data_IF_684486136084
#
_entry.id   IF_684486136084
#
_cell.length_a   1.000
_cell.length_b   1.000
_cell.length_c   1.000
_cell.angle_alpha   90.00
_cell.angle_beta   90.00
_cell.angle_gamma   90.00
#
_symmetry.space_group_name_H-M   'P 1'
#
loop_
_entity.id
_entity.type
_entity.pdbx_description
1 polymer ?
#
# COMPACT_ATOMS: atom_id res chain seq x y z
N UNK A 1 -22.74 11.43 -35.20
CA UNK A 1 -22.99 10.63 -34.27
C UNK A 1 -21.86 10.61 -33.13
N UNK A 2 -21.23 10.70 -32.02
CA UNK A 2 -19.97 10.55 -31.42
C UNK A 2 -20.63 9.84 -30.07
N UNK A 3 -19.48 8.39 -30.17
CA UNK A 3 -18.97 7.89 -28.86
C UNK A 3 -18.17 8.66 -28.41
N UNK A 4 -18.99 8.76 -26.75
CA UNK A 4 -18.23 8.80 -25.98
C UNK A 4 -17.74 7.59 -25.03
N UNK A 5 -16.43 7.14 -25.16
CA UNK A 5 -15.51 6.24 -24.15
C UNK A 5 -15.20 6.90 -23.10
N UNK A 6 -16.56 6.32 -21.64
CA UNK A 6 -15.77 6.64 -20.40
C UNK A 6 -15.16 5.20 -19.37
N UNK A 7 -13.98 5.89 -19.87
CA UNK A 7 -12.48 4.85 -18.90
C UNK A 7 -13.06 5.69 -17.37
N UNK A 8 -13.50 4.49 -16.77
CA UNK A 8 -13.65 4.49 -15.36
C UNK A 8 -12.26 4.55 -15.06
N UNK A 9 -11.30 5.25 -14.40
CA UNK A 9 -9.74 4.96 -13.67
C UNK A 9 -10.48 4.54 -12.45
N UNK A 10 -10.29 3.40 -11.93
CA UNK A 10 -10.01 2.97 -10.37
C UNK A 10 -8.32 3.93 -9.60
N UNK A 11 -8.79 4.73 -8.93
CA UNK A 11 -7.78 5.54 -8.42
C UNK A 11 -7.29 4.25 -6.91
N UNK A 12 -6.62 3.82 -6.65
CA UNK A 12 -5.44 2.91 -5.80
C UNK A 12 -4.81 4.47 -5.19
N UNK A 13 -5.20 4.48 -4.00
CA UNK A 13 -4.62 5.87 -3.01
C UNK A 13 -3.70 4.76 -2.82
N UNK A 14 -2.36 4.78 -3.11
CA UNK A 14 -0.93 4.89 -2.47
C UNK A 14 -0.33 6.10 -2.38
N UNK A 15 -0.39 6.38 -1.02
CA UNK A 15 0.21 7.68 -0.34
C UNK A 15 1.97 7.19 -0.60
N UNK A 16 2.45 7.44 -2.03
CA UNK A 16 4.13 8.00 -1.65
C UNK A 16 3.66 9.00 -1.76
N UNK A 17 4.97 9.41 -0.63
CA UNK A 17 5.53 10.29 -0.17
C UNK A 17 6.82 10.80 -1.33
N UNK A 18 6.51 11.41 -2.87
CA UNK A 18 7.36 11.72 -3.26
C UNK A 18 7.78 13.23 -2.74
N UNK A 19 9.19 13.27 -1.99
CA UNK A 19 10.03 14.58 -2.25
C UNK A 19 10.37 15.05 -3.82
N UNK A 20 9.41 15.73 -4.09
CA UNK A 20 9.57 16.70 -5.77
C UNK A 20 10.48 17.83 -4.65
N UNK A 21 11.92 17.59 -4.94
CA UNK A 21 12.62 19.27 -4.39
C UNK A 21 12.21 19.96 -6.18
N UNK A 22 11.38 20.89 -5.87
CA UNK A 22 11.08 21.69 -7.59
C UNK A 22 12.36 22.33 -7.73
N UNK A 23 13.29 22.38 -8.48
CA UNK A 23 14.42 23.36 -8.85
C UNK A 23 13.33 24.56 -9.64
N UNK A 24 12.95 25.52 -8.92
CA UNK A 24 12.94 27.05 -9.32
C UNK A 24 13.86 27.46 -10.20
N UNK A 25 14.13 28.02 -11.15
CA UNK A 25 15.24 28.56 -12.11
C UNK A 25 14.87 30.14 -11.82
N UNK A 26 15.59 30.48 -10.57
CA UNK A 26 15.47 32.12 -10.45
C UNK A 26 16.45 32.89 -11.40
N UNK A 27 15.64 33.26 -12.72
CA UNK A 27 16.47 34.37 -13.56
C UNK A 27 16.87 35.78 -13.09
N UNK A 28 18.49 35.59 -13.08
CA UNK A 28 18.67 36.93 -12.39
C UNK A 28 18.69 38.26 -13.40
N UNK A 29 18.01 38.57 -13.74
CA UNK A 29 17.78 40.11 -14.22
C UNK A 29 18.63 40.88 -13.31
N UNK A 30 19.78 41.44 -14.16
CA UNK A 30 21.11 42.92 -14.23
C UNK A 30 20.61 43.89 -13.57
N UNK A 31 20.51 44.47 -12.45
CA UNK A 31 20.42 46.15 -12.57
C UNK A 31 22.20 46.65 -12.41
N UNK A 32 21.92 47.64 -12.82
CA UNK A 32 23.84 48.20 -12.59
C UNK A 32 24.17 48.97 -11.43
N UNK A 33 25.17 48.82 -10.72
CA UNK A 33 25.79 50.13 -9.78
C UNK A 33 25.03 51.29 -9.15
N UNK A 34 25.32 51.15 -8.40
CA UNK A 34 25.95 52.35 -7.38
C UNK A 34 26.84 52.05 -6.09
N UNK A 35 28.13 52.76 -6.05
CA UNK A 35 28.83 52.86 -4.93
C UNK A 35 28.22 53.89 -3.66
N UNK A 36 28.54 53.16 -2.53
CA UNK A 36 29.54 54.07 -1.67
C UNK A 36 30.29 53.29 -0.74
N UNK A 37 31.78 53.61 -0.87
CA UNK A 37 32.41 54.09 0.51
C UNK A 37 32.77 53.11 1.48
N UNK A 38 33.53 52.30 1.76
CA UNK A 38 34.28 52.27 2.91
C UNK A 38 34.15 52.30 4.18
N UNK A 39 34.11 50.94 5.22
CA UNK A 39 34.59 51.32 6.55
C UNK A 39 35.08 49.76 6.73
N UNK A 40 36.44 49.60 6.84
CA UNK A 40 37.08 48.36 7.42
C UNK A 40 36.62 47.92 8.82
N UNK A 41 35.95 46.72 8.56
CA UNK A 41 36.18 45.67 9.62
C UNK A 41 36.73 44.65 8.78
N UNK A 42 37.90 44.30 9.14
CA UNK A 42 39.01 43.11 9.39
C UNK A 42 38.26 41.94 9.75
N UNK A 43 37.50 41.18 8.87
CA UNK A 43 37.04 40.22 8.72
C UNK A 43 38.15 38.71 9.16
N UNK A 44 38.33 38.43 10.23
CA UNK A 44 39.40 37.37 10.25
C UNK A 44 39.16 35.89 8.85
N UNK A 45 40.17 35.93 8.04
CA UNK A 45 40.22 35.33 6.77
C UNK A 45 40.13 33.92 7.45
N UNK A 46 39.08 33.18 6.73
CA UNK A 46 39.04 31.32 7.03
C UNK A 46 40.35 31.26 6.51
N UNK A 47 40.94 30.46 7.83
CA UNK A 47 42.16 29.52 6.97
C UNK A 47 41.86 28.60 6.36
N UNK A 48 42.22 28.79 4.82
CA UNK A 48 42.25 28.09 3.92
C UNK A 48 42.95 26.80 4.29
N UNK A 49 42.28 25.38 4.90
CA UNK A 49 42.94 23.99 4.98
C UNK A 49 44.16 23.82 3.33
N UNK A 50 44.81 24.51 3.48
CA UNK A 50 46.06 24.21 2.36
C UNK A 50 46.77 22.96 1.87
N UNK A 51 46.13 22.21 1.31
CA UNK A 51 46.90 20.74 0.97
C UNK A 51 46.36 20.29 0.18
N UNK A 52 46.94 18.91 -0.70
CA UNK A 52 46.50 18.46 -1.72
C UNK A 52 45.11 17.79 -1.15
N UNK A 53 43.52 17.78 -2.16
CA UNK A 53 42.78 16.63 -1.58
C UNK A 53 43.45 15.17 -1.58
N UNK A 54 42.86 14.16 -0.31
CA UNK A 54 42.88 12.81 -0.45
C UNK A 54 42.67 12.20 -1.40
N UNK A 55 42.84 10.81 -2.45
CA UNK A 55 42.46 10.34 -3.27
C UNK A 55 41.00 9.96 -3.28
N UNK A 56 40.21 9.57 -2.20
CA UNK A 56 39.11 9.59 -1.70
C UNK A 56 38.05 10.85 -2.25
N UNK A 57 38.56 12.11 -1.85
CA UNK A 57 37.94 13.53 -2.36
C UNK A 57 37.97 13.91 -3.25
N UNK A 58 36.49 14.46 -3.21
CA UNK A 58 36.49 14.93 -4.93
C UNK A 58 35.96 16.75 -4.93
N UNK A 59 36.06 17.33 -3.85
CA UNK A 59 36.11 18.55 -3.16
C UNK A 59 36.44 18.98 -1.79
N UNK A 60 36.96 20.03 -1.32
CA UNK A 60 37.10 20.39 0.06
C UNK A 60 35.83 21.70 -0.40
N UNK A 61 34.97 21.73 1.26
CA UNK A 61 34.41 23.05 1.05
C UNK A 61 34.52 23.72 2.69
N UNK A 62 35.71 24.33 3.26
CA UNK A 62 36.37 25.23 4.28
C UNK A 62 37.46 23.41 4.79
N UNK A 63 36.92 23.32 5.75
CA UNK A 63 37.99 21.94 6.53
C UNK A 63 36.51 20.82 6.00
N UNK A 64 35.62 20.58 5.59
CA UNK A 64 34.79 19.20 5.14
C UNK A 64 35.12 18.49 3.79
N UNK A 65 35.56 17.45 3.58
CA UNK A 65 35.33 16.48 2.48
C UNK A 65 34.25 16.35 1.78
N UNK A 66 34.17 16.68 0.70
CA UNK A 66 33.25 15.49 -0.38
C UNK A 66 34.24 14.45 -0.79
N UNK A 67 33.54 13.33 -0.47
CA UNK A 67 34.13 12.41 -0.54
C UNK A 67 33.40 11.56 -2.11
N UNK A 68 34.33 10.76 -2.90
CA UNK A 68 33.95 10.03 -3.84
C UNK A 68 32.73 9.06 -3.32
N UNK A 69 32.60 8.20 -2.10
CA UNK A 69 31.34 7.51 -2.05
C UNK A 69 30.03 8.31 -1.54
N UNK A 70 30.54 9.27 -1.54
CA UNK A 70 29.09 10.34 -1.15
C UNK A 70 28.32 10.53 -2.55
N UNK A 71 29.21 10.62 -3.71
CA UNK A 71 29.02 11.11 -4.77
C UNK A 71 28.46 9.66 -5.54
N UNK A 72 28.51 8.71 -5.45
CA UNK A 72 28.63 6.99 -5.73
C UNK A 72 27.07 7.20 -4.65
N UNK A 73 27.02 7.14 -4.05
CA UNK A 73 25.66 7.01 -2.84
C UNK A 73 24.79 7.60 -3.33
N UNK A 74 24.80 9.16 -4.00
CA UNK A 74 23.54 9.63 -4.17
C UNK A 74 23.52 8.88 -6.04
N UNK A 75 24.37 8.53 -6.88
CA UNK A 75 24.20 8.06 -7.82
C UNK A 75 23.49 7.02 -8.01
N UNK A 76 23.34 6.21 -6.90
CA UNK A 76 23.12 4.79 -6.62
C UNK A 76 21.43 5.24 -6.30
N UNK A 77 21.58 5.80 -5.16
CA UNK A 77 19.92 6.71 -4.42
C UNK A 77 19.11 6.51 -5.49
N UNK A 78 19.63 7.76 -6.91
CA UNK A 78 18.80 8.51 -7.63
C UNK A 78 18.81 7.15 -8.87
N UNK A 79 19.76 6.27 -8.81
CA UNK A 79 19.12 5.32 -10.27
C UNK A 79 20.02 6.04 -11.81
N UNK A 80 21.02 6.93 -11.27
CA UNK A 80 21.31 7.74 -12.36
C UNK A 80 22.37 7.16 -13.15
N UNK A 81 22.30 7.70 -14.77
CA UNK A 81 23.91 6.97 -15.10
C UNK A 81 24.96 7.54 -14.93
N UNK A 82 25.69 6.58 -14.47
CA UNK A 82 27.33 7.31 -14.08
C UNK A 82 28.10 7.96 -15.35
N UNK A 83 28.22 8.97 -15.25
CA UNK A 83 28.47 9.48 -16.53
C UNK A 83 29.62 11.47 -15.87
N UNK A 84 30.44 11.62 -16.25
CA UNK A 84 31.22 12.34 -15.89
C UNK A 84 30.29 13.84 -15.18
N UNK A 85 29.23 13.94 -16.70
CA UNK A 85 28.46 15.19 -16.32
C UNK A 85 27.34 15.01 -15.06
N UNK A 86 26.59 13.57 -14.96
CA UNK A 86 26.26 13.41 -13.82
C UNK A 86 27.52 13.46 -12.60
N UNK A 87 28.28 13.14 -12.58
CA UNK A 87 29.17 13.07 -11.55
C UNK A 87 29.19 14.52 -11.11
N UNK A 88 29.55 15.68 -12.12
CA UNK A 88 29.50 17.07 -11.98
C UNK A 88 28.87 17.11 -10.93
N UNK A 89 27.12 17.29 -11.43
CA UNK A 89 26.28 17.55 -11.00
C UNK A 89 26.22 17.61 -9.52
N UNK A 90 26.26 16.22 -9.44
CA UNK A 90 26.00 15.28 -7.95
C UNK A 90 27.54 16.33 -7.20
N UNK A 91 28.34 16.18 -7.88
CA UNK A 91 29.20 17.01 -7.23
C UNK A 91 29.49 18.73 -6.37
N UNK A 92 28.72 19.40 -7.77
CA UNK A 92 28.20 20.70 -6.81
C UNK A 92 27.28 20.62 -6.08
N UNK A 93 26.21 19.90 -6.14
CA UNK A 93 25.19 19.49 -5.36
C UNK A 93 25.51 19.25 -3.71
N UNK A 94 26.62 18.50 -3.74
CA UNK A 94 27.03 18.23 -2.66
C UNK A 94 27.46 19.47 -2.28
N UNK A 95 28.70 19.91 -2.58
CA UNK A 95 28.82 21.33 -2.28
C UNK A 95 28.16 22.52 -2.11
N UNK A 96 26.96 22.64 -2.50
CA UNK A 96 25.97 24.15 -1.91
C UNK A 96 25.32 23.48 -1.08
N UNK A 97 25.03 21.87 -0.26
CA UNK A 97 24.63 21.58 0.51
C UNK A 97 25.36 21.79 1.67
N UNK A 98 27.15 21.61 1.52
CA UNK A 98 27.53 21.71 2.49
C UNK A 98 27.58 22.79 2.87
N UNK A 99 27.79 24.10 1.60
CA UNK A 99 27.54 25.14 2.54
C UNK A 99 26.60 25.73 2.89
N UNK A 100 25.37 25.19 2.76
CA UNK A 100 24.14 25.76 2.98
C UNK A 100 24.19 25.40 4.55
N UNK A 101 24.48 24.06 4.77
CA UNK A 101 24.52 23.54 5.88
C UNK A 101 25.25 24.10 7.50
N UNK A 102 26.82 24.85 6.55
CA UNK A 102 27.55 25.61 7.32
C UNK A 102 27.14 26.79 8.10
N UNK A 103 26.60 27.52 7.01
CA UNK A 103 25.64 28.77 6.83
C UNK A 103 24.74 28.45 7.99
N UNK A 104 23.88 27.35 7.67
CA UNK A 104 23.19 27.46 8.85
C UNK A 104 23.79 26.82 10.18
N UNK A 105 24.58 26.19 10.69
CA UNK A 105 25.06 25.93 11.90
C UNK A 105 25.55 27.63 12.43
N UNK A 106 26.37 28.28 11.61
CA UNK A 106 26.83 29.95 11.83
C UNK A 106 25.75 30.42 12.34
N UNK A 107 24.46 30.27 11.99
CA UNK A 107 23.82 31.10 12.23
C UNK A 107 22.25 30.20 13.58
N UNK A 108 23.13 29.25 14.17
CA UNK A 108 22.31 28.56 15.57
C UNK A 108 21.14 27.83 14.86
N UNK A 109 20.65 27.37 13.47
CA UNK A 109 19.84 26.39 13.29
C UNK A 109 19.37 25.35 13.76
N UNK A 110 20.99 24.71 13.71
CA UNK A 110 21.51 23.68 14.89
C UNK A 110 20.37 23.21 15.95
N UNK A 111 20.91 24.95 17.01
CA UNK A 111 19.74 24.73 18.25
C UNK A 111 18.08 25.05 18.21
N UNK A 112 17.79 25.23 17.33
CA UNK A 112 16.42 25.43 17.21
C UNK A 112 15.36 24.50 17.50
N UNK A 113 14.37 24.85 18.50
CA UNK A 113 13.15 23.89 18.85
C UNK A 113 12.86 22.64 17.48
N UNK A 114 12.61 23.69 16.34
CA UNK A 114 11.98 22.93 15.63
C UNK A 114 13.13 21.45 14.65
N UNK A 115 14.29 21.95 14.63
CA UNK A 115 15.29 21.31 13.59
C UNK A 115 15.87 20.20 15.11
N UNK A 116 15.65 20.52 16.54
CA UNK A 116 16.13 19.57 17.41
C UNK A 116 15.41 18.17 17.58
N UNK A 117 13.83 18.67 17.31
CA UNK A 117 12.48 17.68 17.21
C UNK A 117 12.48 17.23 16.35
N UNK A 118 13.09 17.43 14.90
CA UNK A 118 13.03 16.70 13.11
C UNK A 118 14.13 15.89 13.78
N UNK A 119 15.29 16.27 13.91
CA UNK A 119 16.94 15.55 14.30
C UNK A 119 16.28 14.26 14.87
N UNK A 120 15.71 14.87 16.10
CA UNK A 120 15.39 13.24 17.18
C UNK A 120 14.57 12.31 16.54
N UNK A 121 13.08 12.90 16.06
CA UNK A 121 12.15 12.12 15.04
C UNK A 121 12.88 10.77 13.70
N UNK A 122 13.92 11.72 13.46
CA UNK A 122 14.73 10.88 12.14
C UNK A 122 15.57 9.88 12.79
N UNK A 123 16.37 9.91 13.95
CA UNK A 123 16.98 9.16 14.54
C UNK A 123 16.36 7.95 15.39
N UNK A 124 15.14 8.38 15.85
CA UNK A 124 13.86 7.44 15.98
C UNK A 124 13.74 6.40 15.40
N UNK A 125 12.90 7.31 14.14
CA UNK A 125 12.91 6.51 13.07
C UNK A 125 13.80 5.45 12.08
N UNK A 126 14.95 5.94 12.39
CA UNK A 126 16.58 4.98 11.79
C UNK A 126 16.79 4.17 12.87
N UNK A 127 16.53 3.94 14.15
CA UNK A 127 16.66 3.16 15.45
C UNK A 127 16.07 2.02 14.98
N UNK A 128 14.61 2.64 14.67
CA UNK A 128 13.70 1.73 14.98
C UNK A 128 13.32 0.64 13.39
N UNK A 129 13.83 1.41 12.64
CA UNK A 129 13.63 0.73 11.13
C UNK A 129 15.09 -0.26 11.06
N UNK A 130 16.39 -0.16 11.59
CA UNK A 130 17.39 -0.58 11.86
C UNK A 130 17.12 -1.87 12.97
N UNK A 131 16.76 -1.75 14.13
CA UNK A 131 16.03 -3.19 14.79
C UNK A 131 15.08 -3.57 14.62
N UNK A 132 14.69 -3.45 13.78
CA UNK A 132 12.92 -4.17 12.99
C UNK A 132 13.83 -4.47 12.00
N UNK A 133 14.29 -4.62 11.19
CA UNK A 133 15.72 -5.15 10.15
C UNK A 133 16.41 -6.39 10.80
N UNK A 134 17.05 -5.96 11.35
CA UNK A 134 17.74 -6.89 12.15
C UNK A 134 17.07 -8.23 12.97
N UNK A 135 15.77 -7.80 13.70
CA UNK A 135 15.65 -8.49 14.58
C UNK A 135 14.66 -9.66 13.60
N UNK A 136 13.36 -8.64 12.94
CA UNK A 136 12.26 -9.61 12.30
C UNK A 136 13.13 -10.31 11.19
N UNK A 137 12.91 -12.01 11.59
CA UNK A 137 13.44 -12.83 11.11
C UNK A 137 11.93 -13.84 10.46
N UNK A 138 11.59 -13.70 9.27
CA UNK A 138 10.32 -14.79 8.93
C UNK A 138 10.62 -15.74 8.87
N UNK A 139 10.10 -16.90 8.86
CA UNK A 139 10.20 -18.10 8.90
C UNK A 139 10.34 -18.30 7.33
N UNK A 140 11.58 -19.03 6.48
CA UNK A 140 11.55 -19.30 4.97
C UNK A 140 10.06 -20.22 4.55
N UNK A 141 9.73 -19.71 3.32
CA UNK A 141 8.65 -20.25 3.22
C UNK A 141 9.10 -21.27 1.69
N UNK A 142 8.91 -22.44 1.66
CA UNK A 142 9.10 -23.28 1.00
C UNK A 142 8.00 -24.00 -0.33
N UNK A 143 8.61 -24.35 -1.30
CA UNK A 143 7.75 -24.66 -1.81
C UNK A 143 6.54 -26.11 -1.43
N UNK A 144 6.67 -26.45 -0.40
CA UNK A 144 6.00 -27.36 0.00
C UNK A 144 5.22 -26.57 0.47
N UNK A 145 5.07 -25.53 1.97
CA UNK A 145 3.82 -24.51 1.94
C UNK A 145 3.30 -23.94 0.63
N UNK A 146 3.74 -23.36 -0.43
CA UNK A 146 3.04 -23.31 -1.49
C UNK A 146 2.04 -23.80 -1.47
N UNK A 147 2.66 -25.46 -2.46
CA UNK A 147 1.46 -26.43 -2.65
C UNK A 147 0.77 -26.94 -1.25
N UNK A 148 1.27 -26.65 -0.41
CA UNK A 148 -0.14 -27.17 0.60
C UNK A 148 -0.96 -26.09 0.74
N UNK A 149 -1.00 -24.89 0.94
CA UNK A 149 -1.78 -23.78 0.67
C UNK A 149 -2.92 -23.90 -0.56
N UNK A 150 -2.00 -24.19 -2.21
CA UNK A 150 -2.94 -24.21 -3.02
C UNK A 150 -3.47 -25.79 -2.61
N UNK A 151 -2.96 -27.13 -2.53
CA UNK A 151 -4.21 -28.29 -2.12
C UNK A 151 -5.04 -27.48 -1.24
N UNK A 152 -5.13 -26.94 -0.20
CA UNK A 152 -5.72 -26.54 0.63
C UNK A 152 -6.84 -25.85 0.19
N UNK A 153 -6.44 -24.95 -0.68
CA UNK A 153 -7.47 -24.25 -1.47
C UNK A 153 -8.48 -24.95 -2.21
N UNK A 154 -7.60 -25.79 -3.29
CA UNK A 154 -8.46 -26.57 -3.73
C UNK A 154 -9.15 -27.78 -3.02
N UNK A 155 -8.84 -28.31 -1.65
CA UNK A 155 -10.11 -29.13 -0.97
C UNK A 155 -11.24 -28.04 -0.91
N UNK A 156 -11.26 -26.95 -0.65
CA UNK A 156 -12.45 -26.41 -0.21
C UNK A 156 -13.42 -25.96 -1.56
N UNK A 157 -12.77 -26.28 -2.82
CA UNK A 157 -13.70 -26.33 -3.81
C UNK A 157 -14.78 -27.49 -3.42
N UNK A 158 -15.73 -26.94 -4.12
CA UNK A 158 -16.89 -28.06 -4.87
C UNK A 158 -16.72 -28.44 -6.09
N UNK A 159 -17.96 -29.43 -6.64
CA UNK A 159 -17.81 -29.63 -8.12
C UNK A 159 -18.51 -28.74 -9.31
N UNK A 160 -19.10 -27.77 -8.56
CA UNK A 160 -19.60 -26.54 -8.99
C UNK A 160 -19.29 -25.27 -8.58
N UNK A 161 -18.74 -24.08 -9.41
CA UNK A 161 -19.04 -22.61 -8.95
C UNK A 161 -20.49 -22.13 -9.21
N UNK A 162 -20.50 -20.89 -8.69
CA UNK A 162 -21.82 -20.45 -8.85
C UNK A 162 -21.57 -18.81 -8.83
N UNK A 163 -22.15 -18.13 -9.33
CA UNK A 163 -22.18 -16.45 -9.51
C UNK A 163 -23.26 -15.94 -9.35
N UNK A 164 -24.06 -15.71 -8.13
CA UNK A 164 -25.14 -15.25 -7.80
C UNK A 164 -25.68 -13.95 -7.79
N UNK A 165 -26.18 -13.59 -7.37
CA UNK A 165 -26.57 -11.68 -7.28
C UNK A 165 -27.41 -11.96 -6.09
N UNK A 166 -26.90 -10.68 -5.07
CA UNK A 166 -27.87 -11.05 -3.89
C UNK A 166 -28.96 -9.66 -3.22
N UNK A 167 -29.32 -9.65 -2.91
CA UNK A 167 -30.26 -8.64 -2.07
C UNK A 167 -30.87 -8.49 -0.70
N UNK A 168 -29.79 -7.81 0.29
CA UNK A 168 -30.41 -8.50 1.97
C UNK A 168 -30.66 -7.09 2.45
N UNK A 169 -32.17 -7.42 3.24
CA UNK A 169 -32.76 -6.32 3.36
C UNK A 169 -32.94 -6.63 5.47
N UNK A 170 -33.06 -5.77 6.14
CA UNK A 170 -33.46 -5.94 7.47
C UNK A 170 -34.81 -6.26 7.98
N UNK A 171 -35.71 -6.25 6.96
CA UNK A 171 -37.14 -6.94 7.53
C UNK A 171 -37.90 -7.70 6.68
N UNK A 172 -38.44 -8.98 7.03
CA UNK A 172 -39.31 -9.64 6.20
C UNK A 172 -40.28 -9.21 5.34
N UNK A 173 -40.75 -8.07 5.98
CA UNK A 173 -42.10 -7.09 5.10
C UNK A 173 -41.31 -6.55 3.64
N UNK A 174 -40.06 -5.54 4.14
CA UNK A 174 -39.17 -5.55 2.47
C UNK A 174 -38.80 -6.54 1.60
N UNK A 175 -38.52 -7.43 2.70
CA UNK A 175 -38.23 -8.54 1.56
C UNK A 175 -39.03 -9.66 0.57
N UNK A 176 -40.59 -9.85 1.33
CA UNK A 176 -41.29 -10.02 0.72
C UNK A 176 -42.44 -8.91 -0.58
N UNK A 177 -42.19 -7.79 -0.53
CA UNK A 177 -42.04 -6.64 -1.83
C UNK A 177 -40.71 -6.77 -2.83
N UNK A 178 -39.67 -6.43 -1.99
CA UNK A 178 -38.77 -7.15 -3.35
C UNK A 178 -39.02 -8.16 -4.33
N UNK A 179 -39.08 -9.76 -3.39
CA UNK A 179 -40.04 -10.69 -3.99
C UNK A 179 -41.14 -10.76 -4.92
N UNK A 180 -42.06 -9.85 -4.57
CA UNK A 180 -43.23 -9.78 -5.39
C UNK A 180 -43.27 -8.85 -6.68
N UNK A 181 -41.71 -7.92 -6.34
CA UNK A 181 -41.75 -6.94 -7.59
C UNK A 181 -40.71 -8.20 -8.77
N UNK A 182 -39.31 -8.50 -8.51
CA UNK A 182 -39.00 -9.57 -8.93
C UNK A 182 -40.42 -10.33 -9.55
N UNK A 183 -41.36 -11.01 -9.24
CA UNK A 183 -42.49 -11.84 -9.81
C UNK A 183 -43.05 -11.00 -10.55
N UNK A 184 -43.23 -9.54 -11.17
CA UNK A 184 -43.86 -8.86 -11.70
C UNK A 184 -42.76 -8.65 -12.91
N UNK A 185 -41.61 -8.73 -12.88
CA UNK A 185 -40.52 -8.61 -14.12
C UNK A 185 -39.76 -7.17 -13.57
N UNK A 186 -39.46 -6.64 -12.13
CA UNK A 186 -38.61 -5.48 -12.19
C UNK A 186 -37.21 -5.95 -12.33
N UNK A 187 -36.28 -5.55 -12.53
CA UNK A 187 -34.82 -5.85 -12.51
C UNK A 187 -34.19 -6.18 -11.09
N UNK A 188 -33.65 -7.16 -10.88
CA UNK A 188 -33.02 -7.88 -10.01
C UNK A 188 -31.87 -6.97 -9.56
N UNK A 189 -30.91 -6.01 -10.44
CA UNK A 189 -29.89 -5.08 -10.36
C UNK A 189 -30.50 -3.90 -9.58
N UNK A 190 -31.39 -3.02 -10.03
CA UNK A 190 -32.17 -1.89 -9.89
C UNK A 190 -33.16 -2.34 -8.50
N UNK A 191 -33.59 -3.53 -7.90
CA UNK A 191 -34.21 -3.63 -6.34
C UNK A 191 -32.70 -3.78 -5.58
N UNK A 192 -31.49 -4.62 -6.43
CA UNK A 192 -30.53 -4.69 -5.49
C UNK A 192 -30.21 -3.08 -5.23
N UNK A 193 -30.33 -2.18 -6.11
CA UNK A 193 -29.65 -0.55 -5.32
C UNK A 193 -30.31 0.10 -4.64
N UNK A 194 -31.64 -0.01 -4.65
CA UNK A 194 -33.03 0.49 -3.77
C UNK A 194 -32.43 0.09 -2.72
N UNK A 195 -33.19 -1.39 -2.61
CA UNK A 195 -33.21 -2.09 -1.01
C UNK A 195 -32.12 -2.21 -0.34
N UNK A 196 -31.41 -2.88 -0.86
CA UNK A 196 -30.24 -4.06 -0.61
C UNK A 196 -29.04 -2.78 0.35
N UNK A 197 -29.08 -3.56 1.34
CA UNK A 197 -27.98 -3.25 2.83
C UNK A 197 -26.82 -4.14 2.40
N UNK A 198 -27.15 -5.29 1.64
CA UNK A 198 -25.62 -5.80 1.49
C UNK A 198 -24.55 -5.72 0.64
N UNK A 199 -23.39 -6.98 1.02
CA UNK A 199 -22.71 -6.46 -0.44
C UNK A 199 -22.85 -6.11 -1.30
N UNK A 200 -22.31 -5.54 -2.39
CA UNK A 200 -22.46 -5.29 -4.04
C UNK A 200 -23.74 -4.34 -4.13
N UNK A 201 -24.28 -3.95 -2.98
CA UNK A 201 -25.61 -3.45 -3.22
C UNK A 201 -25.62 -2.19 -4.94
N UNK A 202 -24.61 -1.27 -4.26
CA UNK A 202 -24.47 -0.59 -5.62
C UNK A 202 -23.73 -0.77 -6.80
N UNK A 203 -23.59 -2.22 -7.21
CA UNK A 203 -23.12 -2.87 -8.07
C UNK A 203 -24.41 -4.03 -8.61
N UNK A 204 -25.69 -3.62 -7.88
CA UNK A 204 -26.65 -4.55 -8.60
C UNK A 204 -27.00 -5.70 -7.57
N UNK A 205 -25.99 -5.98 -6.99
CA UNK A 205 -26.25 -7.17 -6.13
C UNK A 205 -25.35 -8.43 -6.34
N UNK A 206 -24.43 -8.24 -7.69
CA UNK A 206 -23.52 -9.13 -8.54
C UNK A 206 -22.35 -9.65 -7.51
N UNK A 207 -22.31 -10.82 -7.45
CA UNK A 207 -21.14 -11.36 -6.63
C UNK A 207 -19.98 -12.11 -7.02
N UNK A 208 -18.87 -12.32 -6.81
CA UNK A 208 -18.04 -12.98 -7.12
C UNK A 208 -18.12 -14.55 -7.62
N UNK A 209 -17.17 -15.39 -8.49
CA UNK A 209 -17.62 -16.54 -8.60
C UNK A 209 -17.13 -17.43 -6.75
N UNK A 210 -18.12 -18.19 -6.78
CA UNK A 210 -17.74 -19.08 -5.52
C UNK A 210 -18.38 -20.25 -5.50
N UNK A 211 -17.07 -21.23 -4.99
CA UNK A 211 -17.68 -22.60 -4.86
C UNK A 211 -17.79 -23.45 -3.66
N UNK A 212 -18.53 -24.08 -3.16
CA UNK A 212 -19.30 -24.93 -2.28
C UNK A 212 -19.01 -26.30 -2.09
N UNK A 213 -18.65 -27.00 -1.27
CA UNK A 213 -18.63 -28.56 -1.31
C UNK A 213 -19.81 -28.72 -1.12
N UNK A 214 -20.90 -29.63 -1.62
CA UNK A 214 -22.18 -30.51 -1.22
C UNK A 214 -22.15 -31.70 -0.37
N UNK A 215 -22.74 -31.66 0.33
CA UNK A 215 -23.63 -31.48 1.04
C UNK A 215 -22.97 -30.02 1.67
N UNK A 216 -23.74 -28.99 2.04
CA UNK A 216 -22.54 -27.48 2.52
C UNK A 216 -22.91 -27.90 3.90
N UNK A 217 -21.36 -27.77 4.14
CA UNK A 217 -20.74 -28.33 5.97
C UNK A 217 -20.97 -26.83 6.49
N UNK A 218 -21.03 -26.38 7.77
CA UNK A 218 -20.76 -25.74 8.70
C UNK A 218 -19.38 -24.90 8.90
N UNK A 219 -19.08 -23.99 8.62
CA UNK A 219 -17.89 -23.18 7.97
C UNK A 219 -16.90 -23.38 7.04
N UNK A 220 -17.58 -24.19 6.35
CA UNK A 220 -16.92 -24.61 4.92
C UNK A 220 -17.67 -23.79 3.51
N UNK A 221 -18.40 -22.80 4.03
CA UNK A 221 -19.25 -21.85 2.87
C UNK A 221 -18.03 -20.32 2.88
N UNK A 222 -16.95 -20.63 2.81
CA UNK A 222 -15.82 -19.77 2.07
C UNK A 222 -16.67 -17.90 2.68
N UNK A 223 -17.10 -17.64 3.95
CA UNK A 223 -17.90 -16.71 4.19
C UNK A 223 -19.18 -16.18 4.58
N UNK A 224 -19.49 -17.28 3.00
CA UNK A 224 -20.99 -17.29 3.32
C UNK A 224 -22.34 -17.47 4.14
N UNK A 225 -23.26 -16.67 4.63
CA UNK A 225 -23.84 -17.35 5.57
C UNK A 225 -24.14 -18.38 5.35
N UNK A 226 -24.64 -19.72 6.09
CA UNK A 226 -24.97 -21.01 5.40
C UNK A 226 -26.29 -21.49 4.90
N UNK A 227 -27.09 -20.86 5.33
CA UNK A 227 -28.59 -20.93 5.17
C UNK A 227 -28.46 -20.09 3.48
N UNK A 228 -27.64 -19.29 2.99
CA UNK A 228 -27.68 -18.58 1.92
C UNK A 228 -26.90 -19.69 1.12
N UNK A 229 -26.16 -19.73 1.22
CA UNK A 229 -25.45 -21.34 0.62
C UNK A 229 -26.02 -22.22 0.24
N UNK A 230 -26.77 -22.79 1.05
CA UNK A 230 -27.91 -24.08 1.02
C UNK A 230 -28.51 -23.69 -0.03
N UNK A 231 -29.38 -22.15 0.05
CA UNK A 231 -29.94 -21.51 -0.84
C UNK A 231 -29.76 -21.96 -2.52
N UNK A 232 -28.62 -21.22 -2.41
CA UNK A 232 -27.39 -20.95 -3.74
C UNK A 232 -27.46 -22.23 -4.54
N UNK A 233 -27.03 -23.10 -3.96
CA UNK A 233 -26.87 -24.77 -4.69
C UNK A 233 -27.84 -25.29 -5.02
N UNK A 234 -28.92 -24.65 -4.63
CA UNK A 234 -30.55 -25.33 -5.15
C UNK A 234 -30.88 -25.04 -6.05
N UNK A 235 -30.25 -23.22 -6.23
CA UNK A 235 -31.30 -22.85 -7.45
C UNK A 235 -30.71 -23.09 -8.92
N UNK A 236 -31.48 -23.16 -9.96
CA UNK A 236 -31.11 -23.68 -10.80
C UNK A 236 -30.33 -22.14 -11.84
N UNK A 237 -29.44 -22.14 -12.74
CA UNK A 237 -29.26 -20.80 -13.36
C UNK A 237 -30.14 -20.01 -13.87
N UNK A 238 -30.82 -18.72 -13.48
CA UNK A 238 -31.79 -17.63 -13.63
C UNK A 238 -32.40 -17.44 -12.48
N UNK A 239 -32.35 -18.80 -11.91
CA UNK A 239 -33.19 -18.79 -10.72
C UNK A 239 -33.19 -17.79 -9.64
N UNK A 240 -33.99 -17.63 -8.87
CA UNK A 240 -34.46 -16.91 -7.61
C UNK A 240 -35.06 -17.40 -6.50
N UNK A 241 -34.63 -16.83 -5.28
CA UNK A 241 -35.43 -17.54 -4.04
C UNK A 241 -36.37 -17.47 -4.37
N UNK A 242 -37.48 -18.22 -3.75
CA UNK A 242 -39.36 -18.00 -4.01
C UNK A 242 -39.70 -17.74 -2.55
N UNK A 243 -38.49 -17.61 -1.43
CA UNK A 243 -39.22 -17.44 -0.33
C UNK A 243 -37.78 -16.29 0.42
N UNK A 244 -37.55 -15.26 1.29
CA UNK A 244 -36.20 -14.83 1.88
C UNK A 244 -35.54 -15.74 2.61
N UNK A 245 -34.49 -15.54 2.82
CA UNK A 245 -33.51 -16.99 3.25
C UNK A 245 -32.84 -15.40 4.56
N UNK A 246 -33.88 -16.16 6.09
CA UNK A 246 -33.32 -15.33 7.13
C UNK A 246 -31.55 -15.55 7.39
N UNK A 247 -31.44 -14.97 7.65
CA UNK A 247 -29.72 -14.54 8.42
C UNK A 247 -29.59 -13.78 9.63
N UNK A 248 -29.49 -14.21 10.86
CA UNK A 248 -29.75 -13.33 12.06
C UNK A 248 -31.40 -12.40 11.80
N UNK A 249 -30.98 -11.01 11.70
CA UNK A 249 -31.99 -10.02 12.02
C UNK A 249 -31.97 -9.72 10.36
N UNK A 250 -31.45 -10.10 9.29
CA UNK A 250 -31.36 -9.74 8.17
C UNK A 250 -32.15 -10.88 7.37
N UNK A 251 -32.78 -10.76 6.06
CA UNK A 251 -33.44 -10.75 5.00
C UNK A 251 -32.97 -10.72 3.50
N UNK A 252 -32.23 -12.17 3.14
CA UNK A 252 -31.47 -12.54 1.70
C UNK A 252 -32.66 -12.80 0.56
N UNK A 253 -32.68 -12.72 -0.13
CA UNK A 253 -32.97 -12.41 -1.56
C UNK A 253 -31.79 -12.99 -2.55
N UNK A 254 -31.63 -13.96 -3.31
CA UNK A 254 -30.64 -14.82 -4.22
C UNK A 254 -31.01 -15.35 -5.49
N UNK A 255 -30.41 -14.58 -6.74
CA UNK A 255 -30.56 -15.01 -8.03
C UNK A 255 -29.26 -15.88 -8.35
N UNK A 256 -29.31 -16.78 -8.85
CA UNK A 256 -28.28 -17.83 -9.50
C UNK A 256 -28.33 -17.01 -10.96
N UNK A 257 -27.34 -15.91 -11.04
CA UNK A 257 -27.08 -15.50 -12.47
C UNK A 257 -26.35 -16.50 -13.52
N UNK A 258 -25.14 -17.47 -12.90
CA UNK A 258 -24.54 -18.53 -13.76
C UNK A 258 -24.30 -19.54 -12.67
N UNK A 259 -24.06 -20.72 -13.28
CA UNK A 259 -23.22 -22.13 -12.79
C UNK A 259 -23.00 -22.81 -13.61
N UNK A 260 -21.24 -23.10 -13.13
CA UNK A 260 -20.32 -23.85 -14.34
C UNK A 260 -19.99 -24.66 -12.94
N UNK A 261 -19.33 -26.03 -13.67
CA UNK A 261 -18.42 -26.84 -13.35
C UNK A 261 -16.73 -26.27 -12.82
N UNK A 262 -16.51 -26.49 -11.45
CA UNK A 262 -15.58 -25.70 -10.89
C UNK A 262 -14.11 -25.09 -11.73
N UNK A 263 -13.75 -24.51 -11.83
CA UNK A 263 -12.37 -24.28 -12.30
C UNK A 263 -10.97 -24.26 -11.48
N UNK A 264 -10.53 -25.23 -11.49
CA UNK A 264 -9.48 -25.14 -10.61
C UNK A 264 -8.77 -24.42 -11.07
N UNK A 265 -7.45 -23.48 -10.73
CA UNK A 265 -6.46 -22.86 -11.34
C UNK A 265 -5.63 -23.73 -11.23
N UNK A 266 -4.55 -23.40 -12.37
CA UNK A 266 -3.16 -24.34 -12.78
C UNK A 266 -2.52 -23.76 -11.49
N UNK A 267 -1.49 -24.82 -11.20
CA UNK A 267 -0.80 -24.79 -10.19
C UNK A 267 0.41 -23.37 -9.98
N UNK A 268 0.99 -23.81 -11.42
CA UNK A 268 2.44 -23.00 -11.70
C UNK A 268 1.85 -21.51 -12.09
N UNK A 269 1.02 -21.17 -12.31
CA UNK A 269 0.12 -19.94 -12.63
C UNK A 269 -0.36 -19.61 -10.80
N UNK A 270 -0.61 -20.16 -10.19
CA UNK A 270 -1.06 -19.53 -9.13
C UNK A 270 -0.31 -19.55 -8.07
N UNK A 271 1.53 -20.13 -8.53
CA UNK A 271 2.14 -20.32 -7.41
C UNK A 271 3.13 -19.31 -7.33
N UNK A 272 3.56 -17.88 -7.66
CA UNK A 272 3.71 -17.01 -7.20
C UNK A 272 3.01 -16.14 -6.39
N UNK A 273 1.96 -15.40 -6.85
CA UNK A 273 0.95 -15.25 -6.14
C UNK A 273 0.63 -15.74 -4.60
N UNK A 274 0.58 -16.88 -4.69
CA UNK A 274 0.45 -17.86 -2.97
C UNK A 274 1.62 -17.55 -2.33
N UNK A 275 2.57 -17.44 -2.84
CA UNK A 275 4.31 -17.52 -2.29
C UNK A 275 3.82 -15.70 -1.85
N UNK A 276 4.13 -15.27 -2.57
CA UNK A 276 3.66 -13.58 -2.23
C UNK A 276 2.81 -13.19 -0.97
N UNK A 277 1.98 -14.11 -1.05
CA UNK A 277 1.21 -14.02 -0.24
C UNK A 277 1.82 -14.61 1.72
N UNK A 278 1.93 -16.29 1.58
CA UNK A 278 2.72 -16.41 2.52
C UNK A 278 3.66 -15.95 3.14
N UNK A 279 4.91 -15.18 2.18
CA UNK A 279 5.77 -14.44 2.61
C UNK A 279 5.53 -13.08 3.43
N UNK A 280 3.94 -12.05 3.04
CA UNK A 280 3.53 -11.59 3.69
C UNK A 280 3.43 -11.84 5.00
N UNK A 281 2.72 -13.35 5.09
CA UNK A 281 2.09 -13.72 6.51
C UNK A 281 3.21 -13.81 7.25
N UNK A 282 4.21 -14.55 6.82
CA UNK A 282 5.38 -14.81 7.44
C UNK A 282 6.23 -13.57 8.12
N UNK A 283 6.13 -12.73 7.59
CA UNK A 283 6.91 -11.23 8.22
C UNK A 283 5.99 -10.55 8.76
N UNK A 284 4.35 -10.67 9.05
CA UNK A 284 3.47 -10.17 9.78
C UNK A 284 3.87 -11.03 10.64
N UNK A 285 3.93 -12.11 10.98
CA UNK A 285 3.89 -13.10 12.10
C UNK A 285 5.18 -12.94 13.05
N UNK A 286 6.29 -12.73 11.65
CA UNK A 286 7.63 -12.64 12.43
C UNK A 286 7.56 -11.14 13.04
N UNK A 287 7.05 -10.27 12.86
CA UNK A 287 7.16 -8.64 13.66
C UNK A 287 6.37 -8.41 14.69
N UNK A 288 5.17 -9.33 14.87
CA UNK A 288 4.29 -9.74 15.47
C UNK A 288 5.10 -10.43 16.63
N UNK A 289 5.84 -11.15 16.76
CA UNK A 289 6.31 -12.29 17.77
C UNK A 289 7.53 -11.09 18.24
N UNK A 290 8.31 -10.08 17.80
CA UNK A 290 9.36 -9.18 17.93
C UNK A 290 8.38 -7.88 19.36
N UNK A 291 7.55 -7.55 18.84
CA UNK A 291 6.26 -7.18 20.12
C UNK A 291 6.26 -7.61 21.02
N UNK A 292 5.93 -8.97 20.74
CA UNK A 292 5.13 -9.66 21.95
C UNK A 292 6.77 -10.36 23.00
N UNK A 293 7.47 -10.30 22.38
CA UNK A 293 8.98 -10.33 22.79
C UNK A 293 9.13 -9.28 23.84
N UNK A 294 9.41 -8.05 23.31
CA UNK A 294 9.70 -6.86 23.70
C UNK A 294 9.22 -6.62 24.76
N UNK A 295 7.51 -7.00 24.81
CA UNK A 295 6.29 -6.17 26.14
C UNK A 295 6.33 -7.28 27.10
N UNK A 296 7.28 -8.52 26.96
CA UNK A 296 7.20 -9.48 28.11
C UNK A 296 8.27 -8.59 29.00
N UNK A 297 9.43 -7.39 28.54
CA UNK A 297 10.16 -7.22 29.60
C UNK A 297 9.94 -5.63 29.63
N UNK A 298 8.87 -4.77 28.63
CA UNK A 298 8.49 -3.90 29.22
C UNK A 298 7.55 -3.33 29.99
N UNK A 299 7.66 -2.55 30.93
CA UNK A 299 6.67 -2.15 32.09
C UNK A 299 6.16 -0.70 31.36
N UNK A 300 4.54 -1.21 31.33
CA UNK A 300 3.66 -0.71 30.13
C UNK A 300 2.46 0.26 31.25
N UNK A 301 2.45 1.44 31.43
CA UNK A 301 1.32 2.10 31.79
C UNK A 301 0.07 2.88 30.30
N UNK A 302 -0.92 2.43 30.62
CA UNK A 302 -1.98 3.30 30.29
C UNK A 302 -2.79 3.92 30.84
N UNK A 303 -3.61 5.19 30.31
CA UNK A 303 -4.50 6.05 31.08
C UNK A 303 -5.93 5.08 30.76
#
# INVERSE_FOLDING_TARGET
MKRHRNHITFSRCVAALALTVGLSVFAVQSMAATKPSSSHAEAAAPVAASGPLPANAVARVNSVLITQDQVDALLKAANAPDTPQTRSAIKSQLIARELFRQAAEKQHYDTRPQVIEAAEQAKSLAMTQAYLRDQVKPSPVTDADVKARYDAIVATLGDKEYKPSVIAVKDEATAKDVLAQLKKGTDFAQLAKQYSQGPAAQQGGAMNWVSFKTPIQPGATQGWPQPVAEAMVKLPQGGITTTPVQVGDAFWIVKMDQSRATQIPDYETTKPALRQQLEQVALQKATAQVVVDLMKSATIQQQ
#
